data_IF_866509254788
#
_entry.id   IF_866509254788
#
_cell.length_a   1.000
_cell.length_b   1.000
_cell.length_c   1.000
_cell.angle_alpha   90.00
_cell.angle_beta   90.00
_cell.angle_gamma   90.00
#
_symmetry.space_group_name_H-M   'P 1'
#
loop_
_entity.id
_entity.type
_entity.pdbx_description
1 polymer ?
#
# COMPACT_ATOMS: atom_id res chain seq x y z
N UNK A 1 86.28 -11.28 -29.07
CA UNK A 1 85.64 -11.21 -28.04
C UNK A 1 84.38 -10.43 -28.28
N UNK A 2 83.26 -11.28 -28.96
CA UNK A 2 81.63 -10.51 -29.29
C UNK A 2 81.34 -11.90 -29.00
N UNK A 3 81.75 -13.36 -29.08
CA UNK A 3 81.00 -14.46 -28.59
C UNK A 3 80.87 -15.10 -27.17
N UNK A 4 81.44 -14.05 -26.29
CA UNK A 4 81.58 -14.01 -24.83
C UNK A 4 80.28 -13.19 -24.30
N UNK A 5 79.70 -12.37 -25.11
CA UNK A 5 78.77 -11.55 -25.22
C UNK A 5 77.23 -12.65 -25.16
N UNK A 6 77.04 -13.20 -26.32
CA UNK A 6 76.36 -13.94 -27.00
C UNK A 6 75.52 -14.72 -26.00
N UNK A 7 76.90 -15.75 -25.52
CA UNK A 7 76.74 -16.71 -24.49
C UNK A 7 76.14 -16.16 -23.48
N UNK A 8 75.92 -15.18 -22.79
CA UNK A 8 75.07 -14.29 -21.44
C UNK A 8 74.07 -13.82 -22.00
N UNK A 9 73.41 -13.57 -22.94
CA UNK A 9 71.78 -13.56 -22.86
C UNK A 9 70.91 -14.88 -23.34
N UNK A 10 71.48 -16.13 -23.70
CA UNK A 10 70.84 -17.25 -23.13
C UNK A 10 71.36 -17.92 -21.63
N UNK A 11 70.58 -17.22 -20.83
CA UNK A 11 69.90 -18.08 -19.31
C UNK A 11 69.45 -19.44 -19.94
N UNK A 12 70.51 -20.30 -19.36
CA UNK A 12 70.01 -21.65 -19.44
C UNK A 12 68.72 -21.46 -18.34
N UNK A 13 66.97 -21.55 -18.89
CA UNK A 13 66.15 -22.33 -18.55
C UNK A 13 66.53 -23.04 -17.64
N UNK A 14 66.86 -22.92 -16.81
CA UNK A 14 67.14 -24.27 -15.36
C UNK A 14 65.66 -24.53 -14.94
N UNK A 15 64.79 -24.71 -16.09
CA UNK A 15 63.53 -25.62 -15.25
C UNK A 15 63.61 -26.71 -14.37
N UNK A 16 62.56 -26.50 -13.57
CA UNK A 16 62.76 -27.78 -12.65
C UNK A 16 62.05 -28.54 -13.92
N UNK A 17 62.16 -30.18 -13.95
CA UNK A 17 62.07 -31.36 -14.54
C UNK A 17 60.31 -31.16 -14.77
N UNK A 18 60.00 -30.97 -15.67
CA UNK A 18 58.35 -31.13 -16.10
C UNK A 18 57.93 -32.94 -15.57
N UNK A 19 56.98 -32.81 -14.59
CA UNK A 19 56.55 -34.28 -14.68
C UNK A 19 55.95 -34.87 -15.04
N UNK A 20 55.43 -34.09 -16.34
CA UNK A 20 55.31 -35.12 -17.94
C UNK A 20 56.05 -35.67 -18.19
N UNK A 21 57.51 -35.65 -18.12
CA UNK A 21 58.70 -36.57 -18.90
C UNK A 21 59.14 -37.63 -17.85
N UNK A 22 58.59 -38.40 -17.15
CA UNK A 22 58.64 -39.16 -16.39
C UNK A 22 57.71 -40.25 -16.82
N UNK A 23 58.53 -40.89 -17.75
CA UNK A 23 57.97 -41.90 -18.70
C UNK A 23 58.67 -43.34 -18.26
N UNK A 24 57.39 -43.82 -17.11
CA UNK A 24 57.45 -45.35 -16.51
C UNK A 24 56.46 -46.15 -17.20
N UNK A 25 58.02 -47.31 -17.97
CA UNK A 25 57.58 -48.21 -18.29
C UNK A 25 56.46 -49.25 -17.73
N UNK A 26 55.47 -49.24 -18.06
CA UNK A 26 54.06 -50.34 -17.04
C UNK A 26 55.64 -51.88 -16.92
N UNK A 27 56.12 -52.05 -17.40
CA UNK A 27 57.00 -53.27 -17.14
C UNK A 27 58.03 -53.45 -15.54
N UNK A 28 57.71 -51.98 -14.69
CA UNK A 28 59.03 -52.24 -13.66
C UNK A 28 57.85 -52.40 -12.50
N UNK A 29 56.24 -51.70 -12.70
CA UNK A 29 55.34 -52.45 -11.93
C UNK A 29 54.87 -53.66 -11.29
N UNK A 30 55.02 -54.78 -12.31
CA UNK A 30 54.89 -56.45 -12.21
C UNK A 30 55.88 -57.16 -11.01
N UNK A 31 57.36 -56.60 -11.31
CA UNK A 31 58.19 -57.08 -10.28
C UNK A 31 57.99 -57.41 -8.95
N UNK A 32 57.29 -56.43 -8.11
CA UNK A 32 56.95 -56.28 -6.83
C UNK A 32 55.96 -57.22 -6.00
N UNK A 33 55.27 -58.07 -6.83
CA UNK A 33 54.36 -58.89 -6.31
C UNK A 33 54.64 -60.62 -6.59
N UNK A 34 55.86 -61.15 -5.56
CA UNK A 34 55.70 -62.51 -4.97
C UNK A 34 56.51 -62.61 -3.83
N UNK A 35 56.59 -63.02 -2.89
CA UNK A 35 56.99 -64.05 -1.92
C UNK A 35 58.02 -63.45 -0.69
N UNK A 36 57.58 -63.63 0.62
CA UNK A 36 57.94 -63.80 1.41
C UNK A 36 57.15 -63.27 2.73
N UNK A 37 56.47 -64.20 3.54
CA UNK A 37 55.80 -63.70 4.95
C UNK A 37 57.70 -63.58 5.64
N UNK A 38 57.46 -62.41 6.68
CA UNK A 38 58.18 -62.10 7.90
C UNK A 38 57.54 -60.97 8.63
N UNK A 39 57.60 -61.28 9.65
CA UNK A 39 56.75 -60.74 10.88
C UNK A 39 57.86 -59.77 11.73
N UNK A 40 57.78 -58.15 11.29
CA UNK A 40 58.40 -57.19 12.00
C UNK A 40 57.56 -55.98 11.79
N UNK A 41 57.67 -54.98 12.70
CA UNK A 41 56.79 -53.93 12.53
C UNK A 41 58.20 -53.06 12.43
N UNK A 42 57.86 -52.36 11.22
CA UNK A 42 58.66 -50.62 11.00
C UNK A 42 57.77 -50.10 10.22
N UNK A 43 57.66 -49.02 10.57
CA UNK A 43 56.55 -47.88 10.69
C UNK A 43 56.30 -47.78 8.87
N UNK A 44 55.04 -48.20 8.44
CA UNK A 44 55.07 -47.78 6.87
C UNK A 44 54.84 -46.13 7.33
N UNK A 45 55.76 -45.84 7.15
CA UNK A 45 55.63 -44.21 6.48
C UNK A 45 54.82 -43.84 5.23
N UNK A 46 53.51 -44.17 5.92
CA UNK A 46 52.59 -43.42 4.96
C UNK A 46 52.42 -42.28 4.68
N UNK A 47 53.24 -42.36 3.42
CA UNK A 47 53.15 -41.69 2.22
C UNK A 47 51.53 -40.85 2.37
N UNK A 48 50.81 -39.89 3.28
CA UNK A 48 50.41 -39.32 3.60
C UNK A 48 49.36 -38.50 2.32
N UNK A 49 48.96 -38.82 1.39
CA UNK A 49 48.35 -38.59 0.32
C UNK A 49 47.89 -37.10 0.97
N UNK A 50 48.11 -35.75 -0.07
CA UNK A 50 47.67 -34.54 0.35
C UNK A 50 46.20 -34.59 0.29
N UNK A 51 45.54 -34.34 1.02
CA UNK A 51 44.13 -33.36 1.65
C UNK A 51 43.71 -32.98 0.29
N UNK A 52 42.11 -33.00 -0.08
CA UNK A 52 41.30 -32.29 -1.51
C UNK A 52 41.60 -31.26 -1.47
N UNK A 53 41.81 -30.35 -0.23
CA UNK A 53 41.89 -29.32 0.34
C UNK A 53 43.38 -28.66 -0.09
N UNK A 54 44.35 -29.78 0.04
CA UNK A 54 45.58 -29.52 -0.10
C UNK A 54 45.75 -29.35 -1.20
N UNK A 55 45.70 -30.11 -2.49
CA UNK A 55 45.31 -30.53 -3.63
C UNK A 55 44.50 -29.33 -4.69
N UNK A 56 43.08 -28.84 -3.92
CA UNK A 56 42.71 -27.71 -4.26
C UNK A 56 43.98 -26.29 -4.52
N UNK A 57 44.12 -26.21 -3.39
CA UNK A 57 45.25 -24.93 -3.12
C UNK A 57 46.61 -25.26 -3.85
N UNK A 58 46.79 -26.27 -4.40
CA UNK A 58 47.80 -26.14 -5.34
C UNK A 58 47.57 -26.22 -6.70
N UNK A 59 46.41 -26.85 -7.28
CA UNK A 59 44.90 -26.40 -8.19
C UNK A 59 45.59 -24.99 -8.58
N UNK A 60 44.88 -24.64 -7.44
CA UNK A 60 44.70 -23.19 -7.35
C UNK A 60 45.69 -22.09 -7.60
N UNK A 61 47.17 -22.25 -6.67
CA UNK A 61 48.55 -21.93 -7.08
C UNK A 61 48.96 -22.18 -8.76
N UNK A 62 48.97 -23.33 -9.03
CA UNK A 62 49.58 -23.81 -10.18
C UNK A 62 48.39 -22.77 -11.42
N UNK A 63 47.26 -22.57 -11.24
CA UNK A 63 46.51 -22.12 -12.16
C UNK A 63 47.13 -20.33 -12.10
N UNK A 64 47.15 -20.04 -11.41
CA UNK A 64 47.22 -18.66 -10.72
C UNK A 64 48.73 -18.21 -11.78
N UNK A 65 49.78 -19.12 -10.91
CA UNK A 65 51.32 -19.13 -11.84
C UNK A 65 51.20 -19.39 -13.21
N UNK A 66 50.63 -20.28 -13.70
CA UNK A 66 50.26 -20.60 -15.40
C UNK A 66 49.86 -19.04 -15.64
N UNK A 67 48.76 -18.72 -15.01
CA UNK A 67 48.09 -16.89 -15.52
C UNK A 67 49.50 -16.08 -15.70
N UNK A 68 50.15 -15.97 -14.57
CA UNK A 68 51.08 -15.09 -14.59
C UNK A 68 52.44 -15.21 -15.52
N UNK A 69 52.99 -16.48 -15.93
CA UNK A 69 53.88 -16.70 -17.09
C UNK A 69 53.11 -16.70 -18.56
N UNK A 70 51.81 -16.57 -18.90
CA UNK A 70 51.13 -16.51 -20.00
C UNK A 70 51.05 -14.69 -19.96
N UNK A 71 50.90 -14.11 -18.66
CA UNK A 71 50.57 -12.89 -18.81
C UNK A 71 51.87 -11.91 -18.94
N UNK A 72 53.36 -12.40 -18.59
CA UNK A 72 54.54 -12.09 -19.14
C UNK A 72 55.05 -12.79 -19.91
N UNK A 73 54.69 -13.67 -20.30
CA UNK A 73 54.94 -14.09 -22.21
C UNK A 73 54.32 -13.15 -22.86
N UNK A 74 53.02 -12.87 -22.70
CA UNK A 74 52.40 -11.79 -23.66
C UNK A 74 53.00 -10.41 -23.53
N UNK A 75 53.18 -9.88 -22.44
CA UNK A 75 54.37 -8.69 -22.04
C UNK A 75 55.18 -8.75 -23.07
N UNK A 76 56.16 -9.71 -23.07
CA UNK A 76 57.64 -9.83 -23.66
C UNK A 76 57.00 -9.62 -25.18
N UNK A 77 56.47 -10.60 -25.87
CA UNK A 77 56.14 -10.66 -27.06
C UNK A 77 55.35 -9.45 -28.02
N UNK A 78 54.91 -8.91 -27.18
CA UNK A 78 54.43 -7.33 -27.39
C UNK A 78 55.69 -6.37 -27.44
N UNK A 79 56.36 -6.63 -26.90
CA UNK A 79 57.66 -5.99 -26.62
C UNK A 79 58.31 -5.70 -27.87
N UNK A 80 58.96 -7.44 -28.04
CA UNK A 80 59.60 -7.51 -29.26
C UNK A 80 58.93 -7.39 -30.60
N UNK A 81 57.11 -7.67 -30.62
CA UNK A 81 56.38 -6.86 -31.60
C UNK A 81 56.74 -5.34 -32.12
N UNK A 82 56.63 -4.67 -30.72
CA UNK A 82 56.65 -3.31 -31.58
C UNK A 82 58.64 -2.89 -31.11
N UNK A 83 59.30 -3.41 -30.71
CA UNK A 83 60.70 -3.47 -31.47
C UNK A 83 60.86 -3.75 -32.98
N UNK A 84 60.21 -4.81 -33.17
CA UNK A 84 60.33 -5.13 -34.84
C UNK A 84 59.96 -4.50 -35.70
N UNK A 85 58.54 -4.02 -35.25
CA UNK A 85 58.15 -3.02 -36.24
C UNK A 85 58.88 -1.34 -36.34
N UNK A 86 59.23 -1.01 -35.17
CA UNK A 86 59.66 0.30 -35.14
C UNK A 86 61.24 -0.39 -36.33
N UNK A 87 62.17 -0.96 -36.08
CA UNK A 87 63.17 -1.59 -37.08
C UNK A 87 62.34 -1.55 -38.55
N UNK A 88 61.39 -2.39 -39.03
CA UNK A 88 60.78 -1.89 -39.80
C UNK A 88 60.43 -0.67 -40.85
N UNK A 89 59.99 0.17 -39.75
CA UNK A 89 59.32 1.71 -40.20
C UNK A 89 60.98 2.42 -40.20
N UNK A 90 61.96 2.17 -39.39
CA UNK A 90 63.19 2.99 -39.76
C UNK A 90 63.68 2.49 -40.77
N UNK A 91 64.03 1.32 -41.59
CA UNK A 91 63.87 0.79 -42.94
C UNK A 91 63.62 1.01 -43.95
N UNK A 92 61.73 1.26 -44.08
CA UNK A 92 61.53 1.95 -44.98
C UNK A 92 61.26 3.72 -45.00
N UNK A 93 61.64 4.39 -44.01
CA UNK A 93 61.62 5.73 -43.87
C UNK A 93 62.96 5.86 -44.60
N UNK A 94 64.57 4.70 -43.98
CA UNK A 94 65.59 4.98 -44.90
C UNK A 94 65.81 4.62 -45.98
N UNK A 95 64.76 3.53 -47.01
CA UNK A 95 64.82 3.12 -47.81
C UNK A 95 64.44 4.42 -49.17
N UNK A 96 63.18 5.35 -48.35
CA UNK A 96 62.33 6.12 -49.53
C UNK A 96 63.60 7.29 -49.27
N UNK A 97 64.29 7.77 -48.31
CA UNK A 97 65.61 8.65 -48.14
C UNK A 97 66.54 8.39 -49.06
N UNK A 98 67.18 6.97 -49.33
CA UNK A 98 68.35 6.52 -50.15
C UNK A 98 67.81 6.70 -51.62
N UNK A 99 66.47 6.79 -51.92
CA UNK A 99 66.20 6.23 -53.33
C UNK A 99 66.04 7.90 -53.82
N UNK A 100 65.63 8.37 -52.80
CA UNK A 100 65.35 10.13 -52.90
C UNK A 100 66.79 10.68 -53.19
N UNK A 101 67.87 10.33 -52.37
CA UNK A 101 69.19 11.22 -52.39
C UNK A 101 69.79 10.61 -53.86
N UNK A 102 69.65 9.55 -54.02
CA UNK A 102 70.65 8.50 -55.57
C UNK A 102 69.75 9.37 -56.47
N UNK A 103 68.55 9.76 -56.83
CA UNK A 103 67.52 10.50 -57.96
C UNK A 103 68.32 11.93 -57.59
N UNK A 104 67.88 12.13 -56.77
CA UNK A 104 68.71 14.06 -56.77
C UNK A 104 70.18 13.90 -56.99
N UNK A 105 70.79 13.56 -56.46
CA UNK A 105 72.30 13.23 -56.78
C UNK A 105 72.35 12.95 -58.47
N UNK A 106 71.65 11.56 -59.33
CA UNK A 106 71.74 11.71 -60.38
C UNK A 106 71.37 12.83 -61.53
N UNK A 107 70.60 13.57 -60.62
CA UNK A 107 69.79 14.60 -61.48
C UNK A 107 70.58 15.75 -61.34
N UNK A 108 70.81 16.03 -60.01
CA UNK A 108 72.02 17.34 -59.93
C UNK A 108 73.45 17.50 -60.22
N UNK A 109 74.12 15.80 -59.98
CA UNK A 109 75.20 16.28 -60.15
C UNK A 109 75.98 14.86 -61.30
N UNK A 110 75.37 14.22 -61.49
CA UNK A 110 75.94 13.00 -62.59
C UNK A 110 75.52 13.81 -64.01
N UNK A 111 74.18 14.11 -63.93
CA UNK A 111 73.27 14.93 -65.54
C UNK A 111 74.50 15.94 -65.85
N UNK A 112 75.06 16.72 -64.85
CA UNK A 112 75.37 18.49 -64.82
C UNK A 112 76.49 17.70 -65.24
N UNK A 113 77.52 17.28 -64.70
CA UNK A 113 79.19 16.99 -65.36
C UNK A 113 79.39 15.91 -65.85
N UNK A 114 78.40 15.30 -67.15
CA UNK A 114 78.45 14.08 -67.28
C UNK A 114 79.26 14.60 -68.68
N UNK A 115 79.76 15.62 -68.95
CA UNK A 115 80.42 16.05 -70.26
C UNK A 115 81.94 16.80 -69.88
N UNK A 116 81.95 16.77 -68.60
CA UNK A 116 83.39 17.66 -68.15
C UNK A 116 83.47 17.02 -67.03
N UNK A 117 83.70 15.74 -66.96
CA UNK A 117 84.38 14.62 -65.82
C UNK A 117 85.70 15.00 -65.86
N UNK A 118 85.99 15.42 -64.80
CA UNK A 118 87.57 15.35 -64.44
C UNK A 118 87.94 16.78 -64.80
N UNK A 119 87.17 17.67 -65.04
CA UNK A 119 86.82 19.47 -64.81
C UNK A 119 87.46 19.70 -63.52
N UNK A 120 87.83 20.69 -63.41
CA UNK A 120 87.76 21.42 -61.63
C UNK A 120 86.62 22.00 -61.50
N UNK A 121 85.86 22.06 -62.07
CA UNK A 121 84.52 23.04 -62.35
C UNK A 121 83.49 21.74 -61.53
N UNK A 122 83.63 20.20 -62.31
CA UNK A 122 83.26 19.10 -61.67
C UNK A 122 83.42 18.87 -60.45
N UNK A 123 84.24 18.91 -59.88
CA UNK A 123 85.33 18.45 -58.77
C UNK A 123 84.24 19.60 -57.61
N UNK A 124 84.34 20.90 -57.96
CA UNK A 124 84.12 21.71 -57.20
C UNK A 124 82.41 21.78 -57.02
N UNK A 125 81.57 21.32 -58.16
CA UNK A 125 79.97 21.07 -57.88
C UNK A 125 79.99 19.81 -57.20
N UNK A 126 80.81 18.58 -56.92
CA UNK A 126 80.92 17.58 -56.12
C UNK A 126 81.24 18.02 -54.46
N UNK A 127 81.93 18.81 -54.71
CA UNK A 127 82.50 19.53 -53.07
C UNK A 127 81.29 20.20 -52.53
N UNK A 128 80.56 20.67 -53.22
CA UNK A 128 79.41 21.74 -52.63
C UNK A 128 78.32 20.78 -52.57
N UNK A 129 77.99 19.85 -53.28
CA UNK A 129 76.94 18.87 -52.80
C UNK A 129 76.91 18.21 -51.69
N UNK A 130 78.20 17.65 -51.41
CA UNK A 130 78.53 16.89 -49.90
C UNK A 130 78.62 17.94 -48.85
N UNK A 131 79.29 19.79 -49.05
CA UNK A 131 79.00 20.50 -47.94
C UNK A 131 77.71 20.71 -47.84
N UNK A 132 77.10 21.04 -48.76
CA UNK A 132 75.24 21.36 -48.58
C UNK A 132 74.72 19.65 -48.05
N UNK A 133 75.21 18.74 -48.46
CA UNK A 133 74.24 17.54 -47.41
C UNK A 133 74.47 17.35 -45.91
N UNK A 134 75.90 17.85 -45.88
CA UNK A 134 76.23 17.88 -44.60
C UNK A 134 75.38 18.78 -43.59
N UNK A 135 75.43 19.91 -44.05
CA UNK A 135 74.96 21.31 -43.85
C UNK A 135 73.03 20.50 -43.57
N UNK A 136 72.44 19.99 -44.08
CA UNK A 136 71.26 19.28 -44.53
C UNK A 136 71.55 18.36 -43.34
N UNK A 137 72.38 17.80 -43.30
CA UNK A 137 72.53 16.43 -41.96
C UNK A 137 72.34 17.24 -40.80
N UNK A 138 73.31 18.01 -40.63
CA UNK A 138 73.21 18.66 -39.28
C UNK A 138 72.52 19.51 -38.82
N UNK A 139 71.31 20.03 -39.66
CA UNK A 139 70.02 20.40 -39.27
C UNK A 139 68.75 19.82 -38.91
N UNK A 140 69.25 18.96 -39.77
CA UNK A 140 68.05 17.61 -39.68
C UNK A 140 68.20 16.63 -37.83
N UNK A 141 69.69 16.60 -37.79
CA UNK A 141 70.04 15.68 -36.46
C UNK A 141 69.75 17.16 -35.24
N UNK A 142 70.07 18.57 -35.51
CA UNK A 142 68.92 19.57 -34.45
C UNK A 142 67.54 19.37 -33.76
N UNK A 143 66.90 19.22 -35.57
CA UNK A 143 65.69 19.41 -35.51
C UNK A 143 65.06 17.55 -34.70
N UNK A 144 65.58 17.01 -34.65
CA UNK A 144 65.60 15.79 -34.28
C UNK A 144 65.76 15.68 -32.50
N UNK A 145 66.68 16.50 -32.47
CA UNK A 145 67.23 16.55 -31.31
C UNK A 145 66.23 17.07 -29.74
N UNK A 146 65.65 18.70 -30.64
CA UNK A 146 64.78 19.48 -30.14
C UNK A 146 63.35 18.42 -30.17
N UNK A 147 63.21 17.52 -31.01
CA UNK A 147 62.07 17.04 -31.13
C UNK A 147 61.89 15.64 -30.14
N UNK A 148 63.19 14.87 -29.70
CA UNK A 148 63.67 14.31 -28.90
C UNK A 148 63.32 14.54 -27.11
N UNK A 149 63.57 16.11 -27.19
CA UNK A 149 63.46 16.55 -25.82
C UNK A 149 61.72 16.67 -25.79
N UNK A 150 61.40 17.23 -26.62
CA UNK A 150 59.69 17.70 -26.74
C UNK A 150 59.07 16.43 -26.20
N UNK A 151 59.43 15.56 -26.96
CA UNK A 151 58.76 14.17 -26.61
C UNK A 151 58.46 13.20 -24.88
N UNK A 152 60.34 13.59 -24.77
CA UNK A 152 60.60 13.23 -23.30
C UNK A 152 59.56 14.11 -22.32
N UNK A 153 59.68 15.47 -22.57
CA UNK A 153 58.34 16.40 -21.62
C UNK A 153 57.33 15.66 -21.50
N UNK A 154 56.83 15.50 -22.73
CA UNK A 154 55.60 15.01 -22.88
C UNK A 154 54.87 13.67 -22.20
N UNK A 155 55.70 12.72 -22.22
CA UNK A 155 56.07 11.19 -21.54
C UNK A 155 56.08 11.79 -20.41
N UNK A 156 56.89 12.32 -19.89
CA UNK A 156 56.76 12.98 -18.45
C UNK A 156 55.59 13.23 -18.20
N UNK A 157 54.98 14.00 -18.56
CA UNK A 157 53.83 14.83 -18.21
C UNK A 157 52.46 13.53 -17.87
N UNK A 158 52.43 12.88 -19.04
CA UNK A 158 51.62 11.92 -19.28
C UNK A 158 51.69 10.79 -17.79
N UNK A 159 53.02 10.31 -17.97
CA UNK A 159 53.21 9.38 -17.03
C UNK A 159 52.83 10.09 -15.42
N UNK A 160 52.73 11.65 -15.24
CA UNK A 160 52.99 12.36 -13.86
C UNK A 160 50.84 12.18 -14.05
N UNK A 161 50.29 12.21 -14.87
CA UNK A 161 48.85 12.24 -14.89
C UNK A 161 47.84 10.68 -15.10
N UNK A 162 48.72 10.15 -15.25
CA UNK A 162 48.88 8.76 -15.12
C UNK A 162 48.52 8.23 -13.87
N UNK A 163 49.75 8.73 -12.85
CA UNK A 163 49.97 8.45 -11.42
C UNK A 163 48.55 9.22 -10.89
N UNK A 164 48.75 10.19 -11.44
CA UNK A 164 47.53 10.75 -10.63
C UNK A 164 46.06 10.77 -10.46
N UNK A 165 45.85 10.09 -11.42
CA UNK A 165 44.40 9.39 -11.88
C UNK A 165 44.61 8.35 -11.05
N UNK A 166 45.69 7.53 -10.93
CA UNK A 166 45.90 5.95 -10.27
C UNK A 166 45.52 6.31 -8.68
N UNK A 167 46.35 7.58 -8.43
CA UNK A 167 46.06 7.65 -7.08
C UNK A 167 44.36 8.05 -6.87
N UNK A 168 43.88 8.87 -7.50
CA UNK A 168 42.19 9.19 -7.76
C UNK A 168 41.74 7.33 -7.34
N UNK A 169 42.24 6.64 -8.11
CA UNK A 169 41.40 5.67 -8.18
C UNK A 169 41.47 4.62 -7.37
N UNK A 170 42.84 4.54 -6.65
CA UNK A 170 43.19 4.29 -5.31
C UNK A 170 42.37 4.63 -4.04
N UNK A 171 42.34 6.13 -4.06
CA UNK A 171 41.18 6.56 -2.95
C UNK A 171 39.45 5.87 -3.22
N UNK A 172 39.02 5.22 -4.10
CA UNK A 172 37.52 4.25 -4.01
C UNK A 172 38.56 2.77 -4.10
N UNK A 173 38.66 2.55 -2.87
CA UNK A 173 38.72 1.02 -2.64
C UNK A 173 37.50 0.13 -2.98
N UNK A 174 37.82 -0.94 -3.68
CA UNK A 174 36.78 -2.16 -3.61
C UNK A 174 36.11 -2.62 -2.66
N UNK A 175 36.98 -2.18 -1.10
CA UNK A 175 36.45 -2.20 0.45
C UNK A 175 35.19 -1.29 0.17
N UNK A 176 35.55 0.13 -0.01
CA UNK A 176 34.70 1.21 0.14
C UNK A 176 33.30 0.87 -0.85
N UNK A 177 33.29 0.03 -1.92
CA UNK A 177 32.40 -0.41 -2.83
C UNK A 177 31.69 -1.30 -2.06
N UNK A 178 32.49 -2.61 -1.60
CA UNK A 178 31.36 -3.60 -0.92
C UNK A 178 31.04 -2.78 0.45
N UNK A 179 31.33 -2.05 1.36
CA UNK A 179 31.25 -1.50 2.53
C UNK A 179 29.42 -0.77 2.08
N UNK A 180 29.42 -0.36 1.49
CA UNK A 180 28.43 1.06 0.71
C UNK A 180 27.34 -0.13 0.16
N UNK A 181 27.82 -1.59 -0.23
CA UNK A 181 26.80 -2.49 -0.70
C UNK A 181 26.03 -3.16 0.48
N UNK A 182 26.78 -3.21 1.92
CA UNK A 182 26.09 -3.66 2.74
C UNK A 182 25.73 -2.89 3.46
N UNK A 183 25.82 -1.90 3.58
CA UNK A 183 25.25 -0.44 4.14
C UNK A 183 23.77 0.01 3.63
N UNK A 184 23.41 -0.65 2.10
CA UNK A 184 22.57 -0.71 1.07
C UNK A 184 21.53 -1.61 1.68
N UNK A 185 22.08 -2.75 1.64
CA UNK A 185 21.43 -4.24 2.25
C UNK A 185 20.73 -3.92 3.68
N UNK A 186 21.75 -3.55 4.12
CA UNK A 186 21.12 -3.13 5.80
C UNK A 186 20.02 -2.26 5.68
N UNK A 187 20.19 -1.21 4.87
CA UNK A 187 18.68 0.09 4.44
C UNK A 187 17.93 -1.21 4.13
N UNK A 188 17.97 -1.34 3.10
CA UNK A 188 16.68 -1.86 2.67
C UNK A 188 16.21 -3.10 3.63
N UNK A 189 16.56 -3.78 4.42
CA UNK A 189 15.97 -4.80 5.07
C UNK A 189 15.30 -3.90 6.35
N UNK A 190 15.80 -2.92 6.73
CA UNK A 190 15.09 -2.20 7.57
C UNK A 190 14.07 -1.59 7.07
N UNK A 191 14.17 -0.83 6.03
CA UNK A 191 12.99 -0.43 5.07
C UNK A 191 11.76 -1.67 5.08
N UNK A 192 12.12 -2.89 4.73
CA UNK A 192 11.24 -4.18 4.64
C UNK A 192 10.64 -4.15 5.89
N UNK A 193 11.25 -4.18 7.15
CA UNK A 193 11.28 -4.45 8.37
C UNK A 193 9.84 -3.21 9.14
N UNK A 194 10.45 -2.69 8.62
CA UNK A 194 9.30 -1.05 9.01
C UNK A 194 8.08 -0.92 8.17
N UNK A 195 8.13 -1.56 6.80
CA UNK A 195 6.91 -1.87 6.16
C UNK A 195 6.25 -2.95 6.75
N UNK A 196 6.33 -3.75 6.84
CA UNK A 196 5.89 -4.95 7.37
C UNK A 196 5.33 -4.36 8.75
N UNK A 197 5.97 -4.42 10.08
CA UNK A 197 5.05 -3.47 11.00
C UNK A 197 4.34 -2.53 10.81
N UNK A 198 3.76 -1.48 9.75
CA UNK A 198 3.32 -0.40 9.12
C UNK A 198 2.13 -1.31 8.19
N UNK A 199 2.25 -2.76 7.98
CA UNK A 199 0.85 -3.24 7.53
C UNK A 199 0.71 -3.36 8.63
N UNK A 200 0.88 -4.35 9.20
CA UNK A 200 0.37 -5.12 11.03
C UNK A 200 -0.67 -4.08 11.51
N UNK A 201 0.08 -2.74 11.79
CA UNK A 201 -0.49 -1.78 12.60
C UNK A 201 -1.94 -1.14 11.47
N UNK A 202 -1.66 -1.12 10.37
CA UNK A 202 -2.55 -0.80 9.85
C UNK A 202 -3.75 -1.50 10.01
N UNK A 203 -3.56 -3.19 9.48
CA UNK A 203 -4.85 -4.40 9.70
C UNK A 203 -5.43 -4.27 10.97
N UNK A 204 -4.66 -4.18 12.25
CA UNK A 204 -4.77 -4.26 13.83
C UNK A 204 -6.04 -3.09 13.43
N UNK A 205 -5.40 -1.90 13.19
CA UNK A 205 -6.41 -0.34 13.27
C UNK A 205 -7.59 -0.24 12.72
N UNK A 206 -7.46 -1.15 11.07
CA UNK A 206 -8.76 -1.47 10.73
C UNK A 206 -9.62 -2.70 11.12
N UNK A 207 -9.13 -3.31 11.93
CA UNK A 207 -9.86 -4.69 12.53
C UNK A 207 -10.37 -3.87 13.86
N UNK A 208 -10.25 -3.09 14.51
CA UNK A 208 -10.29 -2.30 16.07
C UNK A 208 -11.53 -0.91 15.17
N UNK A 209 -11.18 -0.75 14.20
CA UNK A 209 -12.28 0.25 13.82
C UNK A 209 -13.63 -0.32 13.14
N UNK A 210 -13.54 -1.47 12.74
CA UNK A 210 -14.91 -2.54 12.42
C UNK A 210 -15.31 -2.81 13.48
N UNK A 211 -14.76 -3.49 14.75
CA UNK A 211 -15.06 -3.53 15.91
C UNK A 211 -15.96 -2.63 16.64
N UNK A 212 -15.20 -1.24 16.67
CA UNK A 212 -16.43 -0.10 17.12
C UNK A 212 -17.33 0.02 16.41
N UNK A 213 -17.18 0.40 15.63
CA UNK A 213 -18.58 0.11 14.43
C UNK A 213 -19.73 -0.78 15.24
N UNK A 214 -19.29 -1.62 15.18
CA UNK A 214 -20.19 -3.22 15.96
C UNK A 214 -20.80 -2.58 17.01
N UNK A 215 -19.85 -2.49 17.87
CA UNK A 215 -20.38 -1.60 19.09
C UNK A 215 -21.39 -0.27 18.49
N UNK A 216 -20.56 0.39 18.11
CA UNK A 216 -21.79 1.45 17.94
C UNK A 216 -22.86 1.60 17.41
N UNK A 217 -23.19 0.57 16.36
CA UNK A 217 -24.66 0.03 15.88
C UNK A 217 -25.12 -0.97 17.04
N UNK A 218 -24.78 -1.32 17.65
CA UNK A 218 -25.71 -2.51 19.21
C UNK A 218 -25.97 -1.45 19.74
N UNK A 219 -24.89 -0.20 19.89
CA UNK A 219 -25.09 0.58 21.17
C UNK A 219 -26.59 1.65 20.43
N UNK A 220 -26.37 2.02 19.46
CA UNK A 220 -27.55 3.04 18.86
C UNK A 220 -29.15 2.15 18.89
N UNK A 221 -28.94 0.79 18.53
CA UNK A 221 -30.12 -0.19 18.81
C UNK A 221 -30.62 -0.50 19.86
N UNK A 222 -29.99 -0.39 21.12
CA UNK A 222 -30.28 -0.45 22.44
C UNK A 222 -31.01 0.94 23.03
N UNK A 223 -30.61 1.92 22.65
CA UNK A 223 -31.19 3.07 22.25
C UNK A 223 -32.54 3.36 22.14
N UNK A 224 -32.01 2.97 20.68
CA UNK A 224 -33.67 3.12 20.46
C UNK A 224 -34.77 1.86 20.91
N UNK A 225 -34.62 0.72 21.33
CA UNK A 225 -35.18 -0.02 21.85
C UNK A 225 -35.95 0.98 23.24
N UNK A 226 -34.77 1.32 23.89
CA UNK A 226 -35.46 2.18 25.03
C UNK A 226 -35.82 3.32 25.61
N UNK A 227 -35.88 4.20 24.08
CA UNK A 227 -36.67 4.58 23.93
C UNK A 227 -37.86 4.79 23.30
N UNK A 228 -37.96 3.06 22.85
CA UNK A 228 -39.24 2.52 22.14
C UNK A 228 -40.40 2.04 23.40
N UNK A 229 -39.02 1.76 24.74
CA UNK A 229 -39.99 1.00 25.83
C UNK A 229 -40.17 2.12 26.42
N UNK A 230 -39.93 3.40 26.55
CA UNK A 230 -40.46 4.46 27.30
C UNK A 230 -41.17 4.93 27.30
N UNK A 231 -41.35 5.05 25.55
CA UNK A 231 -43.18 5.74 25.18
C UNK A 231 -44.47 4.63 25.51
N UNK A 232 -43.63 3.32 25.31
CA UNK A 232 -45.03 2.18 25.81
C UNK A 232 -44.80 2.64 27.34
N UNK A 233 -43.73 3.02 28.53
CA UNK A 233 -43.99 2.94 29.50
C UNK A 233 -45.02 3.91 29.71
N UNK A 234 -44.77 4.88 29.51
CA UNK A 234 -46.29 6.25 29.46
C UNK A 234 -47.06 5.95 28.76
N UNK A 235 -47.57 5.26 27.49
CA UNK A 235 -49.23 5.09 27.27
C UNK A 235 -49.92 3.99 27.85
N UNK A 236 -48.68 2.66 28.40
CA UNK A 236 -49.02 2.36 30.06
C UNK A 236 -49.77 2.61 30.80
N UNK A 237 -48.89 3.52 31.45
CA UNK A 237 -49.23 4.56 32.43
C UNK A 237 -50.33 5.44 32.41
N UNK A 238 -50.77 5.97 31.18
CA UNK A 238 -51.89 6.70 31.04
C UNK A 238 -53.27 5.72 30.78
N UNK A 239 -52.79 4.43 30.43
CA UNK A 239 -53.89 3.69 30.44
C UNK A 239 -54.48 3.10 31.75
N UNK A 240 -53.53 2.86 32.33
CA UNK A 240 -53.78 2.28 34.08
C UNK A 240 -54.35 3.89 35.14
N UNK A 241 -53.84 4.99 34.68
CA UNK A 241 -54.72 6.45 35.20
C UNK A 241 -56.10 6.08 34.81
N UNK A 242 -56.67 5.72 33.61
CA UNK A 242 -57.59 5.89 32.85
C UNK A 242 -58.24 4.74 34.08
N UNK A 243 -57.87 3.42 33.85
CA UNK A 243 -58.26 2.14 34.55
C UNK A 243 -58.85 2.51 36.18
N UNK A 244 -57.86 3.76 36.22
CA UNK A 244 -57.94 3.70 38.16
C UNK A 244 -59.31 4.78 38.34
N UNK A 245 -59.37 5.43 37.47
CA UNK A 245 -60.85 6.11 36.84
C UNK A 245 -61.82 5.65 37.08
N UNK A 246 -61.96 5.04 35.65
CA UNK A 246 -62.63 4.17 35.74
C UNK A 246 -63.34 3.06 36.91
N UNK A 247 -62.30 2.72 37.73
CA UNK A 247 -62.32 1.67 38.64
C UNK A 247 -62.97 2.26 39.89
N UNK A 248 -62.73 3.90 40.17
CA UNK A 248 -63.45 4.52 41.22
C UNK A 248 -64.35 4.78 40.83
N UNK A 249 -64.87 5.38 40.08
CA UNK A 249 -66.16 5.24 39.19
C UNK A 249 -66.94 4.12 39.25
N UNK A 250 -66.44 3.08 39.19
CA UNK A 250 -67.80 1.99 39.06
C UNK A 250 -68.07 1.53 40.77
N UNK A 251 -66.75 2.02 41.93
CA UNK A 251 -67.21 1.49 43.08
C UNK A 251 -67.79 2.47 43.89
N UNK A 252 -67.90 4.09 43.19
CA UNK A 252 -69.04 4.57 43.94
C UNK A 252 -69.97 4.68 43.48
N UNK A 253 -70.94 4.26 42.10
CA UNK A 253 -71.68 3.57 41.33
C UNK A 253 -72.25 2.28 42.08
N UNK A 254 -71.17 1.49 42.28
CA UNK A 254 -71.27 -0.15 43.15
C UNK A 254 -72.48 0.47 44.63
N UNK A 255 -71.53 1.28 45.16
CA UNK A 255 -71.67 1.99 46.45
C UNK A 255 -73.26 2.37 46.32
N UNK A 256 -73.50 3.71 46.09
CA UNK A 256 -74.81 4.01 45.51
C UNK A 256 -75.98 2.88 45.45
N UNK A 257 -75.84 1.67 44.43
CA UNK A 257 -76.45 1.06 43.66
C UNK A 257 -77.02 0.23 44.93
N UNK A 258 -75.78 -0.14 45.61
CA UNK A 258 -75.89 -1.08 47.09
C UNK A 258 -76.80 -0.06 48.36
N UNK A 259 -76.28 1.20 48.84
CA UNK A 259 -77.19 2.16 49.07
C UNK A 259 -78.76 2.34 49.46
N UNK A 260 -78.98 2.08 47.71
CA UNK A 260 -80.39 2.07 47.31
C UNK A 260 -81.00 0.63 47.77
N UNK A 261 -80.56 -0.57 47.13
CA UNK A 261 -81.01 -1.70 47.44
C UNK A 261 -81.44 -2.00 49.07
N UNK A 262 -80.39 -1.48 49.91
CA UNK A 262 -80.79 -1.35 50.95
C UNK A 262 -82.83 -0.51 51.77
N UNK A 263 -81.86 -0.01 50.95
CA UNK A 263 -83.33 1.08 51.03
C UNK A 263 -84.46 0.52 50.81
N UNK A 264 -84.35 0.16 49.74
CA UNK A 264 -85.71 -0.48 48.94
C UNK A 264 -86.28 -2.04 49.75
N UNK A 265 -84.75 -2.50 50.24
CA UNK A 265 -85.30 -4.06 50.95
C UNK A 265 -85.82 -3.37 52.19
N UNK A 266 -85.30 -2.29 53.04
CA UNK A 266 -85.63 -1.99 53.85
C UNK A 266 -87.36 -2.02 54.09
N UNK A 267 -87.64 -0.72 53.48
CA UNK A 267 -89.02 -0.46 52.59
C UNK A 267 -90.02 -1.59 52.32
N UNK A 268 -89.55 -2.98 51.63
CA UNK A 268 -90.26 -3.87 51.37
C UNK A 268 -90.21 -4.69 52.64
N UNK A 269 -89.82 -4.65 53.63
CA UNK A 269 -89.37 -5.36 55.01
C UNK A 269 -90.70 -5.00 55.82
N UNK A 270 -90.54 -3.39 55.99
CA UNK A 270 -91.59 -2.67 56.31
C UNK A 270 -93.12 -2.49 56.06
N UNK A 271 -92.91 -2.86 54.26
CA UNK A 271 -93.91 -2.82 53.85
C UNK A 271 -95.43 -4.18 54.38
N UNK A 272 -96.01 -3.79 55.05
CA UNK A 272 -97.63 -4.72 55.14
C UNK A 272 -98.50 -4.25 54.20
N UNK A 273 -98.44 -5.30 53.29
CA UNK A 273 -99.77 -5.58 52.78
C UNK A 273 -101.53 -5.35 53.42
N UNK A 274 -102.35 -4.14 52.98
CA UNK A 274 -103.48 -4.51 53.73
C UNK A 274 -104.39 -5.66 53.98
N UNK A 275 -104.83 -5.76 54.80
CA UNK A 275 -105.67 -7.06 55.14
C UNK A 275 -106.82 -6.85 53.95
N UNK A 276 -106.57 -8.19 53.28
CA UNK A 276 -108.07 -7.94 52.13
C UNK A 276 -109.42 -7.50 52.36
N UNK A 277 -109.96 -7.64 53.21
CA UNK A 277 -110.77 -7.23 53.79
C UNK A 277 -111.14 -5.62 54.22
N UNK A 278 -109.98 -4.88 54.66
CA UNK A 278 -109.60 -3.72 54.49
C UNK A 278 -109.53 -2.67 53.37
N UNK A 279 -108.47 -3.21 52.59
CA UNK A 279 -108.40 -3.20 50.72
C UNK A 279 -110.14 -2.85 50.34
N UNK A 280 -110.71 -4.29 50.72
CA UNK A 280 -112.32 -3.95 49.99
C UNK A 280 -113.44 -2.89 50.70
N UNK A 281 -113.18 -2.72 51.45
CA UNK A 281 -113.96 -1.78 52.22
C UNK A 281 -113.91 -0.49 51.71
N UNK A 282 -111.73 -0.22 52.14
CA UNK A 282 -111.51 1.64 51.06
C UNK A 282 -111.94 1.17 49.62
N UNK A 283 -111.93 0.08 48.96
CA UNK A 283 -112.48 0.18 47.53
C UNK A 283 -113.61 0.91 47.44
N UNK A 284 -114.84 -0.15 48.22
CA UNK A 284 -116.22 0.32 48.29
C UNK A 284 -116.53 1.70 48.45
N UNK A 285 -115.49 2.00 49.63
CA UNK A 285 -116.15 3.52 50.19
C UNK A 285 -115.21 4.54 49.10
N UNK A 286 -114.32 4.53 48.49
CA UNK A 286 -113.64 4.85 47.41
C UNK A 286 -114.70 4.70 46.10
N UNK A 287 -115.31 3.76 45.79
CA UNK A 287 -116.72 3.75 44.50
C UNK A 287 -117.53 4.44 45.19
N UNK A 288 -117.88 4.62 46.26
CA UNK A 288 -119.34 5.14 46.61
C UNK A 288 -118.95 6.95 47.13
N UNK A 289 -117.82 6.97 47.04
CA UNK A 289 -117.20 8.75 47.22
C UNK A 289 -117.23 8.84 45.56
N UNK A 290 -116.99 8.24 44.99
CA UNK A 290 -117.27 8.55 42.84
C UNK A 290 -118.57 8.52 42.68
N UNK A 291 -119.19 7.89 42.96
CA UNK A 291 -121.24 7.95 42.98
C UNK A 291 -121.19 8.91 43.21
N UNK A 292 -121.21 9.72 44.87
CA UNK A 292 -121.59 11.01 45.14
C UNK A 292 -121.04 12.09 44.89
N UNK A 293 -119.66 12.17 44.11
CA UNK A 293 -119.30 12.87 43.54
C UNK A 293 -119.60 13.65 42.07
N UNK A 294 -119.91 12.27 41.54
CA UNK A 294 -121.36 11.99 40.48
C UNK A 294 -122.56 12.42 40.26
N UNK A 295 -122.97 12.46 41.18
CA UNK A 295 -124.29 12.51 41.81
C UNK A 295 -124.61 14.39 41.88
N UNK A 296 -123.41 14.89 42.57
CA UNK A 296 -123.22 16.12 43.24
C UNK A 296 -122.74 17.23 41.76
N UNK A 297 -121.96 16.43 40.92
CA UNK A 297 -121.70 16.67 39.33
C UNK A 297 -123.39 17.02 38.77
N UNK A 298 -123.90 15.56 39.16
CA UNK A 298 -125.34 15.98 37.95
C UNK A 298 -126.59 17.01 38.49
N UNK A 299 -126.36 17.07 40.08
CA UNK A 299 -127.04 17.99 40.66
C UNK A 299 -127.04 19.48 39.96
N UNK A 300 -125.49 20.14 40.01
CA UNK A 300 -124.67 20.87 40.22
C UNK A 300 -125.48 21.26 38.46
N UNK A 301 -125.39 20.41 37.07
CA UNK A 301 -125.81 20.62 35.79
C UNK A 301 -127.17 20.50 35.81
N UNK A 302 -128.37 20.02 36.79
CA UNK A 302 -129.53 20.53 36.58
C UNK A 302 -129.60 22.33 37.49
N UNK A 303 -129.20 21.97 38.62
CA UNK A 303 -128.87 23.61 38.51
C UNK A 303 -128.50 24.92 37.74
N UNK A 304 -127.31 24.48 37.23
CA UNK A 304 -127.02 25.16 35.92
C UNK A 304 -128.26 25.39 34.68
N UNK A 305 -128.79 24.26 34.64
CA UNK A 305 -129.40 24.15 33.13
C UNK A 305 -130.87 24.87 33.72
N UNK A 306 -131.63 24.81 34.62
CA UNK A 306 -132.53 25.52 35.53
C UNK A 306 -132.24 27.30 35.62
N UNK A 307 -130.73 27.69 35.94
CA UNK A 307 -130.48 28.66 35.67
C UNK A 307 -130.31 29.56 34.58
N UNK A 308 -130.26 28.36 33.61
CA UNK A 308 -130.40 28.54 31.88
C UNK A 308 -131.29 29.04 31.24
N UNK A 309 -132.20 28.30 32.16
CA UNK A 309 -133.87 28.08 31.66
C UNK A 309 -134.48 29.75 32.39
N UNK A 310 -134.31 29.95 33.88
CA UNK A 310 -134.15 30.89 34.05
C UNK A 310 -134.53 32.21 33.56
N UNK A 311 -132.89 32.44 32.76
CA UNK A 311 -132.55 33.50 32.14
C UNK A 311 -133.21 33.71 31.02
N UNK A 312 -133.43 32.58 30.12
CA UNK A 312 -134.01 32.19 28.87
C UNK A 312 -135.80 33.22 29.11
N UNK A 313 -136.25 32.79 30.03
CA UNK A 313 -137.67 33.11 30.61
C UNK A 313 -137.27 34.55 31.07
N UNK A 314 -136.50 34.96 31.71
CA UNK A 314 -136.35 36.26 32.20
C UNK A 314 -135.71 37.40 30.68
N UNK A 315 -135.07 36.63 29.92
CA UNK A 315 -134.86 37.36 28.67
C UNK A 315 -135.74 37.59 28.04
N UNK A 316 -136.73 36.36 27.56
CA UNK A 316 -137.71 36.47 26.76
C UNK A 316 -138.83 37.62 27.55
N UNK A 317 -139.19 38.05 28.39
CA UNK A 317 -140.18 38.80 29.50
C UNK A 317 -139.52 39.89 29.41
N UNK A 318 -138.23 40.12 29.30
CA UNK A 318 -137.43 41.60 28.82
C UNK A 318 -137.48 42.13 27.76
N UNK A 319 -137.54 40.91 26.19
CA UNK A 319 -137.42 40.87 25.19
C UNK A 319 -138.85 41.51 24.50
N UNK A 320 -139.90 41.41 25.45
CA UNK A 320 -141.74 40.74 25.02
C UNK A 320 -141.90 42.54 25.41
N UNK A 321 -141.74 42.87 27.05
CA UNK A 321 -141.59 44.27 27.77
C UNK A 321 -141.11 45.57 26.45
N UNK A 322 -139.44 45.65 26.45
CA UNK A 322 -138.95 46.13 25.48
C UNK A 322 -139.79 46.09 24.15
N UNK A 323 -140.41 44.92 23.38
CA UNK A 323 -141.71 45.43 22.75
C UNK A 323 -142.97 45.66 22.66
N UNK A 324 -143.67 45.43 23.45
CA UNK A 324 -144.75 46.24 24.67
C UNK A 324 -144.49 47.66 24.49
N UNK A 325 -143.55 48.31 24.78
CA UNK A 325 -143.15 49.90 25.10
C UNK A 325 -142.48 50.21 24.05
N UNK A 326 -142.18 49.26 22.84
CA UNK A 326 -141.84 49.99 21.19
C UNK A 326 -143.26 50.03 20.11
N UNK A 327 -144.15 49.21 20.68
CA UNK A 327 -145.28 49.41 20.03
C UNK A 327 -146.54 50.15 20.53
N UNK A 328 -146.56 50.43 21.80
CA UNK A 328 -147.70 51.77 22.40
C UNK A 328 -147.22 53.05 22.67
N UNK A 329 -147.09 54.20 21.68
CA UNK A 329 -147.87 55.09 21.96
C UNK A 329 -149.19 55.76 21.62
N UNK A 330 -150.06 56.54 21.28
CA UNK A 330 -150.08 57.67 22.68
C UNK A 330 -151.75 57.73 22.91
N UNK A 331 -151.77 58.16 24.27
CA UNK A 331 -153.28 58.79 25.06
C UNK A 331 -153.65 59.46 25.99
N UNK A 332 -153.52 60.37 25.92
CA UNK A 332 -154.11 61.20 27.32
C UNK A 332 -153.39 61.94 27.99
#
# INVERSE_FOLDING_TARGET
>A
MFEKYYNKLELKDQRPPRLSEIKITGAEIAQLRSRRKSKSRMGMERVMGLSVDQKLELVQKELEDTKDEIRHMRANAERDLQHHEAIIEEAEIRWTEVQKEVHEFEKDILKTISKKKGSILATQKVMKYIEDMNRRRDNMKDKLRLKNVSLKVQRKKLLLQLRQKEEVGEALHDVDFQQLKIENAQFLETIEARNQELIQMKLASGNTLQILNAYKSKLHHAMQMSLNLTKEFLLRKELLEKIEKETLQAEEDRAKALALNKQLRKQLSEFRAPQVMIYIREKIRNGDLEKTIRMWERKVEIAEMSLKGYRKAWNKMKTTNEQLQAISGPGK
#
